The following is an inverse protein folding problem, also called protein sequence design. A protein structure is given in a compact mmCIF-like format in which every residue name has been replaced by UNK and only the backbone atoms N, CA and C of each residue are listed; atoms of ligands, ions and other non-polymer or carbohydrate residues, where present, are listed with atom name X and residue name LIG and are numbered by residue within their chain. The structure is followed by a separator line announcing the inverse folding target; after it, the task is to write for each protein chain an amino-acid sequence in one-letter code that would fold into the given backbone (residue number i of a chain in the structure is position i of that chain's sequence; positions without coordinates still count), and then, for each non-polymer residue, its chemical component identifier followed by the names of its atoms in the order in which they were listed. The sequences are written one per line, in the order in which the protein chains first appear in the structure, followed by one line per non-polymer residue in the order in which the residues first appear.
data_IF_974665654489
#
_entry.id   IF_974665654489
#
_cell.length_a   1.000
_cell.length_b   1.000
_cell.length_c   1.000
_cell.angle_alpha   90.00
_cell.angle_beta   90.00
_cell.angle_gamma   90.00
#
_symmetry.space_group_name_H-M   'P 1'
#
loop_
_entity.id
_entity.type
_entity.pdbx_description
1 polymer ?
#
# COMPACT_ATOMS: atom_id res chain seq x y z
N UNK A 1 9.78 19.32 -7.03
CA UNK A 1 8.76 19.66 -8.67
C UNK A 1 8.37 17.96 -8.09
N UNK A 2 6.68 17.82 -8.76
CA UNK A 2 6.11 16.45 -8.49
C UNK A 2 7.11 15.96 -10.13
N UNK A 3 7.65 14.72 -9.25
CA UNK A 3 7.86 13.85 -11.14
C UNK A 3 6.53 13.58 -11.98
N UNK A 4 6.86 13.11 -13.38
CA UNK A 4 5.35 12.93 -13.75
C UNK A 4 5.05 11.70 -13.20
N UNK A 5 3.49 11.13 -12.99
CA UNK A 5 3.37 9.55 -12.40
C UNK A 5 2.95 8.87 -13.48
N UNK A 6 3.34 9.56 -14.89
CA UNK A 6 3.04 8.64 -16.26
C UNK A 6 4.00 8.11 -16.25
N UNK A 7 5.70 8.29 -15.80
CA UNK A 7 6.73 7.79 -16.39
C UNK A 7 6.70 6.61 -15.06
N UNK A 8 6.18 6.10 -14.15
CA UNK A 8 5.88 5.20 -13.18
C UNK A 8 4.82 4.26 -13.32
N UNK A 9 3.39 4.85 -14.05
CA UNK A 9 2.69 4.08 -13.88
C UNK A 9 2.40 3.59 -15.22
N UNK A 10 1.81 2.29 -15.69
CA UNK A 10 1.11 1.79 -16.84
C UNK A 10 0.31 2.73 -17.98
N UNK A 11 0.75 3.51 -18.30
CA UNK A 11 -0.61 4.41 -19.00
C UNK A 11 -1.50 3.96 -19.91
N UNK A 12 -0.77 2.77 -20.86
CA UNK A 12 -1.34 2.60 -21.48
C UNK A 12 -2.51 1.56 -21.19
N UNK A 13 -2.47 0.97 -20.12
CA UNK A 13 -3.80 -0.35 -19.11
C UNK A 13 -4.27 0.56 -18.51
N UNK A 14 -3.45 1.88 -17.92
CA UNK A 14 -4.62 2.55 -16.63
C UNK A 14 -4.14 3.86 -16.92
N UNK A 15 -5.15 4.50 -17.84
CA UNK A 15 -4.90 6.03 -18.24
C UNK A 15 -5.38 6.49 -17.43
N UNK A 16 -4.92 6.90 -15.92
CA UNK A 16 -6.02 7.12 -14.57
C UNK A 16 -6.00 8.94 -14.59
N UNK A 17 -5.50 9.72 -14.90
CA UNK A 17 -5.37 11.13 -15.65
C UNK A 17 -6.73 11.17 -16.55
N UNK A 18 -7.37 10.56 -17.51
CA UNK A 18 -8.13 10.39 -18.19
C UNK A 18 -9.76 10.64 -18.26
N UNK A 19 -10.11 11.21 -17.55
CA UNK A 19 -11.17 10.66 -16.82
C UNK A 19 -12.41 10.31 -17.52
N UNK A 20 -12.19 10.81 -18.60
CA UNK A 20 -13.19 10.47 -20.14
C UNK A 20 -12.77 8.94 -20.39
N UNK A 21 -12.30 8.53 -20.19
CA UNK A 21 -11.37 7.14 -20.71
C UNK A 21 -12.07 6.22 -20.55
N UNK A 22 -13.04 5.41 -21.47
CA UNK A 22 -13.85 4.52 -21.36
C UNK A 22 -13.07 3.37 -20.65
N UNK A 23 -11.68 3.09 -20.91
CA UNK A 23 -10.94 1.72 -20.17
C UNK A 23 -10.55 2.46 -18.73
N UNK A 24 -10.69 3.37 -18.49
CA UNK A 24 -10.85 3.92 -16.91
C UNK A 24 -11.72 3.35 -16.41
N UNK A 25 -13.21 4.05 -16.67
CA UNK A 25 -14.08 3.33 -16.42
C UNK A 25 -14.48 1.39 -16.00
N UNK A 26 -14.11 1.59 -17.57
CA UNK A 26 -14.11 -0.43 -16.75
C UNK A 26 -13.52 -0.80 -16.31
N UNK A 27 -11.95 0.07 -15.94
CA UNK A 27 -11.04 -0.43 -14.87
C UNK A 27 -11.74 -0.49 -13.40
N UNK A 28 -12.32 0.74 -13.13
CA UNK A 28 -12.98 1.45 -12.06
C UNK A 28 -14.18 0.39 -11.38
N UNK A 29 -14.89 0.03 -12.55
CA UNK A 29 -16.07 -1.15 -12.24
C UNK A 29 -15.77 -2.05 -11.87
N UNK A 30 -14.73 -2.85 -12.96
CA UNK A 30 -14.33 -4.47 -12.42
C UNK A 30 -13.79 -4.03 -10.89
N UNK A 31 -13.08 -3.20 -10.63
CA UNK A 31 -12.11 -2.76 -9.32
C UNK A 31 -12.91 -2.86 -7.88
N UNK A 32 -13.80 -2.01 -8.34
CA UNK A 32 -15.08 -1.80 -7.27
C UNK A 32 -15.80 -3.00 -6.97
N UNK A 33 -16.18 -4.21 -8.33
CA UNK A 33 -16.57 -4.87 -8.03
C UNK A 33 -15.97 -6.12 -7.18
N UNK A 34 -15.06 -6.39 -7.53
CA UNK A 34 -13.54 -7.10 -6.79
C UNK A 34 -13.37 -6.71 -5.17
N UNK A 35 -13.34 -5.32 -4.71
CA UNK A 35 -13.49 -4.49 -3.97
C UNK A 35 -14.91 -4.88 -2.87
N UNK A 36 -15.95 -4.85 -3.19
CA UNK A 36 -17.11 -5.29 -2.60
C UNK A 36 -17.59 -6.58 -2.74
N UNK A 37 -16.67 -7.54 -3.38
CA UNK A 37 -17.00 -8.73 -3.12
C UNK A 37 -15.84 -9.92 -2.26
N UNK A 38 -14.94 -9.42 -2.34
CA UNK A 38 -13.33 -9.63 -1.62
C UNK A 38 -12.91 -9.05 -0.87
N UNK A 39 -13.77 -7.93 -0.76
CA UNK A 39 -12.61 -7.33 0.19
C UNK A 39 -11.21 -5.86 -0.48
N UNK A 40 -10.46 -6.34 -1.77
CA UNK A 40 -9.34 -6.78 -2.04
C UNK A 40 -9.59 -6.74 -3.67
N UNK A 41 -9.11 -5.51 -4.70
CA UNK A 41 -9.10 -5.26 -6.10
C UNK A 41 -7.16 -5.81 -6.31
N UNK A 42 -7.10 -6.02 -7.67
CA UNK A 42 -5.72 -6.36 -7.86
C UNK A 42 -5.79 -5.99 -9.32
N UNK A 43 -5.17 -4.94 -9.50
CA UNK A 43 -4.69 -3.95 -10.45
C UNK A 43 -2.97 -4.01 -11.01
N UNK A 44 -2.89 -5.48 -12.34
CA UNK A 44 -1.94 -6.28 -12.46
C UNK A 44 -1.50 -5.09 -13.62
N UNK A 45 0.03 -5.15 -13.06
CA UNK A 45 0.71 -4.22 -14.51
C UNK A 45 0.72 -2.79 -14.00
N UNK A 46 0.34 -2.65 -12.69
CA UNK A 46 -0.07 -1.02 -12.74
C UNK A 46 0.91 -0.21 -12.70
N UNK A 47 2.15 -0.71 -11.93
CA UNK A 47 3.32 0.13 -11.90
C UNK A 47 4.41 -0.15 -13.67
N UNK A 48 5.36 0.65 -13.56
CA UNK A 48 5.91 0.07 -14.71
C UNK A 48 7.04 -0.88 -14.27
N UNK A 49 8.04 -1.77 -15.10
CA UNK A 49 8.92 -2.69 -14.35
C UNK A 49 10.16 -1.67 -14.06
N UNK A 50 10.36 -0.75 -14.27
CA UNK A 50 11.31 0.40 -14.02
C UNK A 50 11.37 0.41 -12.37
N UNK A 51 9.60 0.89 -12.29
CA UNK A 51 9.54 1.72 -11.06
C UNK A 51 9.59 1.07 -9.99
N UNK A 52 9.37 -0.51 -9.84
CA UNK A 52 9.02 -1.97 -9.22
C UNK A 52 10.62 -1.59 -8.84
N UNK A 53 11.55 -2.01 -9.89
CA UNK A 53 12.92 -2.07 -9.71
C UNK A 53 13.82 -1.22 -8.80
N UNK A 54 13.72 0.16 -9.65
CA UNK A 54 14.00 1.38 -8.29
C UNK A 54 13.31 1.09 -7.01
N UNK A 55 11.95 1.16 -6.66
CA UNK A 55 11.38 0.54 -5.35
C UNK A 55 11.87 -0.36 -4.75
N UNK A 56 12.48 -0.83 -5.18
CA UNK A 56 12.92 -2.61 -4.05
C UNK A 56 14.90 -2.07 -4.00
N UNK A 57 15.32 -1.23 -4.54
CA UNK A 57 16.42 -0.62 -4.60
C UNK A 57 16.48 0.53 -3.00
N UNK A 58 15.27 1.38 -3.45
CA UNK A 58 15.51 2.31 -2.62
C UNK A 58 14.64 2.00 -1.02
N UNK A 59 14.26 0.70 -1.32
CA UNK A 59 13.66 -0.63 0.34
C UNK A 59 14.94 -0.87 0.12
N UNK A 60 15.68 -1.61 -0.07
CA UNK A 60 17.27 -2.62 0.20
C UNK A 60 17.78 -1.30 0.99
N UNK A 61 18.34 0.00 0.21
CA UNK A 61 19.35 0.53 1.00
C UNK A 61 18.85 1.06 2.36
N UNK A 62 17.30 1.37 2.45
CA UNK A 62 16.94 1.73 3.70
C UNK A 62 16.79 1.47 5.01
N UNK A 63 16.55 -0.55 4.27
CA UNK A 63 16.28 -1.38 5.16
C UNK A 63 17.62 -1.30 6.70
N UNK A 64 18.98 -1.09 6.75
CA UNK A 64 19.76 -1.01 7.87
C UNK A 64 19.12 0.44 8.95
N UNK A 65 18.39 1.08 8.66
CA UNK A 65 17.87 2.40 10.01
C UNK A 65 16.41 1.79 9.81
N UNK A 66 15.76 0.61 9.24
CA UNK A 66 14.52 0.32 9.26
C UNK A 66 14.53 -0.14 11.16
N UNK A 67 13.12 0.20 11.79
CA UNK A 67 13.17 -0.76 13.01
C UNK A 67 12.31 -1.78 12.71
N UNK A 68 13.07 -3.21 12.81
CA UNK A 68 12.28 -4.14 13.14
C UNK A 68 12.18 -5.12 14.41
N UNK A 69 11.16 -5.61 14.07
CA UNK A 69 10.42 -6.21 15.04
C UNK A 69 9.65 -7.70 15.15
N UNK A 70 10.10 -9.32 15.26
CA UNK A 70 9.33 -9.98 15.53
C UNK A 70 8.98 -10.25 16.36
N UNK A 71 7.39 -10.48 16.47
CA UNK A 71 6.15 -10.92 17.92
C UNK A 71 5.58 -12.14 17.48
N UNK A 72 5.40 -12.67 18.61
CA UNK A 72 4.62 -13.80 18.70
C UNK A 72 3.03 -12.82 19.23
N UNK A 73 2.29 -13.09 18.74
CA UNK A 73 1.11 -12.73 19.24
C UNK A 73 -0.23 -13.66 18.37
N UNK A 74 -1.40 -13.64 19.41
CA UNK A 74 -2.65 -14.13 18.70
C UNK A 74 -3.27 -13.64 16.98
N UNK A 75 -4.23 -14.15 16.66
CA UNK A 75 -4.85 -13.71 15.73
C UNK A 75 -5.34 -12.30 16.05
N UNK A 76 -5.48 -11.69 17.53
CA UNK A 76 -6.02 -10.51 17.65
C UNK A 76 -4.52 -9.68 18.14
N UNK A 77 -3.85 -9.92 17.85
CA UNK A 77 -2.88 -9.17 17.81
C UNK A 77 -2.08 -8.95 19.10
N UNK A 78 -2.66 -9.41 20.21
CA UNK A 78 -1.96 -9.83 21.50
C UNK A 78 -1.15 -10.19 22.13
N UNK A 79 -0.16 -9.72 22.91
CA UNK A 79 1.23 -10.40 22.97
C UNK A 79 1.11 -11.31 23.80
N UNK A 80 -0.06 -11.79 24.34
CA UNK A 80 -0.30 -12.67 25.90
C UNK A 80 -1.82 -13.73 25.46
N UNK A 81 -2.13 -14.83 25.31
CA UNK A 81 -2.81 -16.09 25.11
C UNK A 81 -3.90 -15.54 26.51
N UNK A 82 -5.36 -15.85 26.52
CA UNK A 82 -6.33 -15.38 27.39
C UNK A 82 -6.14 -16.68 28.59
N UNK A 83 -5.74 -16.29 29.61
CA UNK A 83 -5.57 -17.53 30.57
C UNK A 83 -6.79 -18.38 31.00
N UNK A 84 -8.04 -17.57 31.08
CA UNK A 84 -9.62 -18.21 31.23
C UNK A 84 -9.73 -19.53 29.95
N UNK A 85 -9.55 -19.34 28.68
CA UNK A 85 -9.71 -19.96 27.60
C UNK A 85 -8.75 -21.38 27.34
N UNK A 86 -9.08 -22.33 26.80
CA UNK A 86 -8.91 -22.90 26.08
C UNK A 86 -7.23 -23.11 25.34
N UNK A 87 -6.05 -23.74 24.77
CA UNK A 87 -5.28 -23.18 23.89
C UNK A 87 -5.55 -23.22 22.60
N UNK A 88 -6.83 -24.24 22.49
CA UNK A 88 -6.75 -24.40 20.52
C UNK A 88 -7.78 -23.37 20.42
N UNK A 89 -8.77 -22.15 21.64
CA UNK A 89 -9.46 -21.02 21.18
C UNK A 89 -9.20 -20.59 20.18
N UNK A 90 -9.49 -19.81 19.22
CA UNK A 90 -8.97 -19.09 18.16
C UNK A 90 -8.51 -18.21 19.06
N UNK A 91 -9.07 -17.09 19.99
CA UNK A 91 -8.15 -16.08 20.80
C UNK A 91 -6.41 -16.82 21.27
N UNK A 92 -6.48 -17.52 21.98
CA UNK A 92 -5.00 -18.35 22.15
C UNK A 92 -4.71 -18.86 21.01
N UNK A 93 -4.62 -18.92 19.79
CA UNK A 93 -3.86 -19.65 18.82
C UNK A 93 -2.60 -18.33 18.38
N UNK A 94 -1.59 -18.86 18.67
CA UNK A 94 -0.46 -17.74 18.65
C UNK A 94 0.44 -18.06 17.02
N UNK A 95 0.32 -16.89 16.41
CA UNK A 95 1.38 -16.49 15.11
C UNK A 95 1.99 -15.71 15.08
N UNK A 96 3.32 -16.07 14.61
CA UNK A 96 4.89 -15.32 14.35
C UNK A 96 4.66 -14.65 13.23
N UNK A 97 5.17 -13.31 13.33
CA UNK A 97 5.11 -11.74 12.35
C UNK A 97 6.81 -11.27 12.72
N UNK A 98 7.30 -10.99 11.27
CA UNK A 98 8.05 -10.20 11.48
C UNK A 98 8.28 -9.05 10.73
N UNK A 99 8.44 -8.11 11.25
CA UNK A 99 8.17 -6.35 10.37
C UNK A 99 9.17 -5.52 10.49
N UNK A 100 9.96 -4.83 9.31
CA UNK A 100 10.40 -3.92 9.28
C UNK A 100 9.54 -2.39 8.88
N UNK A 101 10.21 -1.57 9.56
CA UNK A 101 9.41 -0.45 9.14
C UNK A 101 10.46 0.73 9.31
N UNK A 102 10.19 1.79 8.51
CA UNK A 102 10.61 3.01 8.48
C UNK A 102 9.93 4.10 8.64
N UNK A 103 10.26 5.61 8.67
CA UNK A 103 9.19 6.78 8.87
C UNK A 103 9.23 7.07 7.47
N UNK A 104 7.81 7.83 7.16
CA UNK A 104 7.57 8.40 5.56
C UNK A 104 8.85 9.25 5.48
N UNK A 105 9.07 9.97 6.42
CA UNK A 105 10.41 11.06 6.11
C UNK A 105 12.10 10.34 5.55
N UNK A 106 12.12 8.99 5.63
CA UNK A 106 12.98 8.14 5.46
C UNK A 106 13.27 7.73 4.14
N UNK A 107 11.88 8.05 3.31
CA UNK A 107 11.69 7.73 2.13
C UNK A 107 12.15 8.56 1.17
N UNK A 108 12.99 8.13 0.24
CA UNK A 108 13.86 9.34 -0.86
C UNK A 108 12.60 10.12 -1.69
N UNK A 109 12.54 11.07 -1.30
CA UNK A 109 11.49 12.19 -2.00
C UNK A 109 11.45 11.80 -3.55
N UNK A 110 12.56 11.48 -3.89
CA UNK A 110 12.16 11.13 -5.50
C UNK A 110 11.68 9.42 -5.70
N UNK A 111 11.67 8.99 -4.65
CA UNK A 111 11.34 7.43 -5.26
C UNK A 111 10.00 7.38 -5.74
N UNK A 112 9.91 6.17 -6.97
CA UNK A 112 8.55 6.00 -7.24
C UNK A 112 7.39 5.74 -6.50
N UNK A 113 7.46 5.32 -5.09
CA UNK A 113 6.68 5.55 -4.39
C UNK A 113 6.10 6.46 -3.72
N UNK A 114 7.17 7.83 -3.29
CA UNK A 114 6.69 8.79 -2.64
C UNK A 114 5.47 9.56 -4.05
N UNK A 115 6.32 9.76 -5.07
CA UNK A 115 6.16 10.52 -5.97
C UNK A 115 4.37 9.62 -6.66
N UNK A 116 4.42 8.82 -7.08
CA UNK A 116 2.92 7.87 -6.64
C UNK A 116 2.05 8.69 -5.22
N UNK A 117 2.51 8.65 -4.14
CA UNK A 117 1.86 9.07 -2.82
C UNK A 117 1.36 10.75 -2.96
N UNK A 118 2.19 11.39 -3.34
CA UNK A 118 2.38 12.80 -3.60
C UNK A 118 1.35 13.40 -5.07
N UNK A 119 1.27 12.74 -6.17
CA UNK A 119 0.32 12.43 -6.87
C UNK A 119 -1.00 12.88 -7.20
N UNK A 120 -1.50 13.74 -7.35
CA UNK A 120 -3.36 14.19 -7.29
C UNK A 120 -3.99 13.14 -8.53
N UNK A 121 -3.10 13.05 -9.13
CA UNK A 121 -3.95 12.08 -10.16
C UNK A 121 -4.26 10.09 -9.84
N UNK A 122 -2.90 10.29 -8.98
CA UNK A 122 -3.19 8.67 -7.88
C UNK A 122 -4.22 8.92 -6.96
N UNK A 123 -4.09 10.26 -6.49
CA UNK A 123 -5.33 10.29 -5.05
C UNK A 123 -6.85 10.64 -5.70
N UNK A 124 -6.88 10.89 -7.16
CA UNK A 124 -8.20 10.86 -7.82
C UNK A 124 -8.40 9.25 -8.14
N UNK A 125 -7.75 8.80 -8.77
CA UNK A 125 -7.84 7.69 -8.74
C UNK A 125 -8.52 7.14 -7.87
N UNK A 126 -7.63 6.86 -6.75
CA UNK A 126 -8.20 5.78 -5.72
C UNK A 126 -9.37 6.18 -5.21
N UNK A 127 -9.54 7.59 -4.85
CA UNK A 127 -11.05 8.43 -5.18
C UNK A 127 -12.04 7.73 -5.42
N UNK A 128 -11.99 7.56 -6.92
CA UNK A 128 -13.02 7.24 -7.80
C UNK A 128 -13.25 5.38 -7.84
N UNK A 129 -11.72 4.55 -7.67
CA UNK A 129 -11.63 3.41 -6.88
C UNK A 129 -12.78 2.72 -5.53
N UNK A 130 -12.66 4.39 -4.83
CA UNK A 130 -13.40 3.64 -3.32
C UNK A 130 -14.92 4.30 -3.41
N UNK A 131 -14.96 4.85 -4.40
CA UNK A 131 -16.58 5.41 -4.49
C UNK A 131 -16.38 6.69 -3.89
N UNK A 132 -15.34 7.55 -2.59
CA UNK A 132 -15.54 8.05 -1.83
C UNK A 132 -15.87 10.04 -2.83
N UNK A 133 -16.65 10.52 -2.25
CA UNK A 133 -16.91 11.91 -2.18
C UNK A 133 -15.44 13.26 -2.30
N UNK A 134 -14.20 12.77 -1.44
CA UNK A 134 -13.38 13.24 -1.42
C UNK A 134 -12.17 12.00 -0.81
N UNK A 135 -11.02 12.48 -1.15
CA UNK A 135 -10.06 11.67 -0.64
C UNK A 135 -8.74 12.65 -0.15
N UNK A 136 -8.35 12.60 1.27
CA UNK A 136 -7.15 13.62 1.81
C UNK A 136 -5.84 13.12 1.97
N UNK A 137 -4.68 13.20 1.34
CA UNK A 137 -3.70 12.83 1.64
C UNK A 137 -3.02 12.74 3.19
N UNK A 138 -2.73 11.61 3.98
CA UNK A 138 -2.81 11.84 5.09
C UNK A 138 -1.37 12.73 5.61
N UNK A 139 -1.79 13.90 6.39
CA UNK A 139 -0.50 14.93 6.79
C UNK A 139 -0.08 14.41 8.01
N UNK A 140 1.47 13.98 8.32
CA UNK A 140 1.83 13.63 9.04
C UNK A 140 3.26 12.95 8.49
N UNK A 141 4.41 13.65 9.39
CA UNK A 141 5.78 12.55 9.07
C UNK A 141 5.89 11.64 9.99
N UNK A 142 4.86 11.33 10.77
CA UNK A 142 4.89 9.95 11.58
C UNK A 142 3.91 9.12 11.44
N UNK A 143 3.43 9.13 9.82
CA UNK A 143 2.56 8.20 9.33
C UNK A 143 3.77 6.58 8.95
N UNK A 144 3.80 5.52 9.50
CA UNK A 144 4.61 4.72 8.94
C UNK A 144 4.46 4.37 8.08
N UNK A 145 5.23 4.46 6.43
CA UNK A 145 5.17 3.88 5.43
C UNK A 145 5.54 1.88 5.83
N UNK A 146 4.73 1.10 6.11
CA UNK A 146 4.69 -0.19 6.87
C UNK A 146 4.96 -0.76 5.03
N UNK A 147 6.06 -0.77 4.63
CA UNK A 147 6.71 -1.68 3.71
C UNK A 147 7.07 -3.29 5.09
N UNK A 148 6.42 -3.80 4.64
CA UNK A 148 6.57 -5.53 5.19
C UNK A 148 7.65 -6.01 4.02
N UNK A 149 8.55 -6.09 4.90
CA UNK A 149 9.76 -6.65 3.93
C UNK A 149 9.46 -7.60 4.74
N UNK A 150 9.41 -8.93 4.19
CA UNK A 150 9.09 -10.37 4.63
C UNK A 150 10.67 -10.93 4.35
#
# INVERSE_FOLDING_TARGET
MAGDVRNIINYQRYPIAESKSHILQEIISRARGELNDNGIALLRDFMLPWAIRQTIIDTEEALPDAFCKAVDHTVYLEECQDSVLEKDHARNLLCRSSKCCIANDQIKTNSPLNQLYMSSEMTNFVRLLLNKDALYRSMGASSPAILDLV
#
